data_IF_905919112105
#
_entry.id   IF_905919112105
#
_cell.length_a   1.000
_cell.length_b   1.000
_cell.length_c   1.000
_cell.angle_alpha   90.00
_cell.angle_beta   90.00
_cell.angle_gamma   90.00
#
_symmetry.space_group_name_H-M   'P 1'
#
loop_
_entity.id
_entity.type
_entity.pdbx_description
1 polymer ?
#
# COMPACT_ATOMS: atom_id res chain seq x y z
N UNK A 1 8.40 17.99 21.18
CA UNK A 1 6.86 18.36 20.23
C UNK A 1 6.01 17.49 19.82
N UNK A 2 5.50 16.44 20.18
CA UNK A 2 5.06 15.07 19.53
C UNK A 2 3.52 15.62 19.47
N UNK A 3 3.15 15.50 18.37
CA UNK A 3 1.83 15.54 18.35
C UNK A 3 0.91 14.44 18.40
N UNK A 4 0.16 14.35 19.11
CA UNK A 4 -0.51 13.17 19.60
C UNK A 4 -1.85 13.49 18.60
N UNK A 5 -1.39 12.91 17.74
CA UNK A 5 -3.00 12.39 16.59
C UNK A 5 -4.18 11.65 17.38
N UNK A 6 -4.88 12.15 18.45
CA UNK A 6 -6.06 11.80 19.04
C UNK A 6 -7.53 11.90 17.82
N UNK A 7 -7.54 10.67 16.85
CA UNK A 7 -8.78 10.18 16.40
C UNK A 7 -8.59 8.77 15.75
N UNK A 8 -8.34 7.75 16.04
CA UNK A 8 -8.77 6.51 15.19
C UNK A 8 -9.88 6.78 14.54
N UNK A 9 -10.21 7.41 13.37
CA UNK A 9 -11.06 6.95 12.57
C UNK A 9 -10.80 5.63 12.19
N UNK A 10 -11.33 4.96 12.73
CA UNK A 10 -11.61 3.20 12.76
C UNK A 10 -12.26 3.10 10.98
N UNK A 11 -11.25 3.34 9.92
CA UNK A 11 -11.74 2.89 8.63
C UNK A 11 -11.78 1.40 8.48
N UNK A 12 -13.07 1.34 8.59
CA UNK A 12 -13.68 -0.64 8.55
C UNK A 12 -13.92 -0.79 6.80
N UNK A 13 -12.43 -1.59 6.35
CA UNK A 13 -12.68 -2.45 5.31
C UNK A 13 -14.46 -2.99 5.22
N UNK A 14 -15.59 -2.93 4.66
CA UNK A 14 -16.81 -3.34 4.23
C UNK A 14 -16.30 -4.35 3.41
N UNK A 15 -16.87 -5.50 3.38
CA UNK A 15 -16.58 -7.07 2.80
C UNK A 15 -17.24 -7.14 1.88
N UNK A 16 -16.76 -7.27 0.94
CA UNK A 16 -17.56 -7.47 -0.32
C UNK A 16 -18.11 -9.19 -0.47
N UNK A 17 -19.67 -9.13 -0.82
CA UNK A 17 -20.31 -9.93 -0.72
C UNK A 17 -20.40 -11.83 -1.00
N UNK A 18 -19.30 -11.63 -1.46
CA UNK A 18 -18.47 -12.83 -2.33
C UNK A 18 -17.48 -13.69 -1.66
N UNK A 19 -16.35 -12.96 -0.52
CA UNK A 19 -15.02 -13.33 -0.18
C UNK A 19 -15.83 -14.23 1.00
N UNK A 20 -15.20 -15.54 1.08
CA UNK A 20 -15.59 -16.60 2.13
C UNK A 20 -14.91 -15.94 3.37
N UNK A 21 -15.29 -16.58 4.36
CA UNK A 21 -14.97 -16.09 5.84
C UNK A 21 -13.10 -16.28 5.44
N UNK A 22 -12.29 -15.31 5.79
CA UNK A 22 -11.24 -15.66 5.52
C UNK A 22 -10.57 -15.60 7.28
N UNK A 23 -9.53 -16.13 7.69
CA UNK A 23 -8.89 -16.47 8.82
C UNK A 23 -8.30 -15.17 8.69
N UNK A 24 -7.73 -14.66 10.05
CA UNK A 24 -7.30 -13.18 10.30
C UNK A 24 -6.17 -12.76 9.40
N UNK A 25 -6.59 -11.58 8.41
CA UNK A 25 -5.42 -11.33 7.83
C UNK A 25 -4.84 -10.35 7.56
N UNK A 26 -3.55 -10.34 7.89
CA UNK A 26 -2.80 -9.25 8.23
C UNK A 26 -2.32 -9.07 6.30
N UNK A 27 -2.63 -7.38 6.07
CA UNK A 27 -2.93 -7.39 4.66
C UNK A 27 -1.81 -5.81 4.64
N UNK A 28 -0.87 -5.77 3.91
CA UNK A 28 -0.58 -4.67 3.76
C UNK A 28 -0.86 -4.12 2.48
N UNK A 29 -0.59 -2.47 2.49
CA UNK A 29 -1.00 -1.88 0.71
C UNK A 29 0.34 -0.94 0.83
N UNK A 30 0.79 -0.70 -0.11
CA UNK A 30 1.35 0.75 -0.82
C UNK A 30 0.85 1.06 -1.79
N UNK A 31 1.36 2.29 -2.11
CA UNK A 31 0.67 3.46 -3.70
C UNK A 31 1.20 4.38 -3.57
N UNK A 32 2.22 4.32 -5.24
CA UNK A 32 2.29 5.28 -5.97
C UNK A 32 2.65 5.05 -7.18
N UNK A 33 2.37 5.85 -8.02
CA UNK A 33 2.60 5.66 -9.90
C UNK A 33 3.52 4.59 -10.01
N UNK A 34 3.26 3.48 -11.05
CA UNK A 34 3.56 2.76 -11.73
C UNK A 34 5.17 2.95 -12.37
N UNK A 35 6.19 2.56 -12.28
CA UNK A 35 7.82 3.00 -12.70
C UNK A 35 8.17 4.42 -12.07
N UNK A 36 7.46 4.84 -11.03
CA UNK A 36 7.88 6.21 -10.44
C UNK A 36 9.32 5.97 -10.31
N UNK A 37 10.45 6.66 -9.83
CA UNK A 37 12.02 6.36 -10.01
C UNK A 37 11.70 5.81 -8.08
N UNK A 38 11.43 6.71 -7.00
CA UNK A 38 11.38 6.04 -5.71
C UNK A 38 10.55 4.94 -5.39
N UNK A 39 8.99 4.93 -5.84
CA UNK A 39 8.47 3.70 -6.03
C UNK A 39 9.35 2.35 -6.70
N UNK A 40 10.00 2.94 -7.43
CA UNK A 40 10.65 1.15 -8.64
C UNK A 40 12.15 1.40 -8.11
N UNK A 41 12.90 2.24 -7.42
CA UNK A 41 13.78 1.53 -6.90
C UNK A 41 14.16 1.44 -5.33
N UNK A 42 13.26 1.70 -4.64
CA UNK A 42 13.58 1.88 -3.27
C UNK A 42 12.21 1.53 -2.44
N UNK A 43 11.10 1.23 -2.60
CA UNK A 43 9.55 1.67 -2.15
C UNK A 43 9.27 -0.19 -2.33
N UNK A 44 9.04 -0.35 -3.57
CA UNK A 44 8.91 -1.92 -3.63
C UNK A 44 10.08 -3.05 -3.77
N UNK A 45 11.23 -2.91 -4.20
CA UNK A 45 12.28 -3.65 -3.80
C UNK A 45 12.57 -3.55 -2.54
N UNK A 46 11.87 -2.96 -1.55
CA UNK A 46 12.24 -3.21 0.16
C UNK A 46 11.12 -4.04 0.59
N UNK A 47 9.68 -3.96 -0.05
CA UNK A 47 8.85 -5.03 0.23
C UNK A 47 9.12 -6.13 -0.14
N UNK A 48 9.56 -6.51 -1.05
CA UNK A 48 10.11 -7.86 -2.40
C UNK A 48 10.92 -8.81 -1.59
N UNK A 49 11.99 -7.32 -0.43
CA UNK A 49 13.28 -7.93 -0.14
C UNK A 49 12.85 -8.62 1.60
N UNK A 50 12.02 -7.67 2.46
CA UNK A 50 11.93 -8.04 3.20
C UNK A 50 10.19 -8.97 3.45
N UNK A 51 9.94 -9.40 1.92
CA UNK A 51 8.74 -10.04 1.75
C UNK A 51 8.80 -11.70 3.63
N UNK A 52 9.92 -12.33 3.02
CA UNK A 52 9.80 -13.59 3.98
C UNK A 52 9.68 -13.25 5.26
N UNK A 53 10.08 -12.41 5.95
CA UNK A 53 10.17 -11.67 7.52
C UNK A 53 8.67 -11.43 7.48
N UNK A 54 7.96 -10.62 6.83
CA UNK A 54 6.97 -9.55 7.05
C UNK A 54 5.92 -11.25 7.17
N UNK A 55 6.02 -12.04 6.37
CA UNK A 55 5.23 -13.34 6.94
C UNK A 55 5.72 -14.40 7.76
N UNK A 56 6.75 -14.54 8.15
CA UNK A 56 7.23 -14.99 9.14
C UNK A 56 6.68 -14.38 10.21
N UNK A 57 6.20 -13.29 10.63
CA UNK A 57 5.74 -12.34 11.33
C UNK A 57 4.12 -12.06 11.37
N UNK A 58 3.57 -12.90 10.66
CA UNK A 58 2.26 -13.32 10.30
C UNK A 58 1.31 -12.47 9.43
N UNK A 59 2.37 -11.58 8.38
CA UNK A 59 1.68 -10.63 7.49
C UNK A 59 1.29 -11.98 6.28
N UNK A 60 -0.47 -12.35 5.94
CA UNK A 60 -0.74 -13.11 5.13
C UNK A 60 -0.35 -12.56 3.75
N UNK A 61 -0.73 -11.48 3.17
CA UNK A 61 -0.63 -10.73 2.30
C UNK A 61 0.09 -9.36 1.97
N UNK A 62 0.54 -9.10 1.39
CA UNK A 62 1.55 -8.14 0.46
C UNK A 62 1.02 -7.55 -1.04
N UNK A 63 -0.03 -6.41 -0.49
CA UNK A 63 -0.16 -5.57 -1.47
C UNK A 63 0.32 -4.28 -2.17
N UNK A 64 0.79 -4.00 -3.25
CA UNK A 64 1.06 -2.71 -3.70
C UNK A 64 -0.32 -2.57 -4.62
N UNK A 65 -0.88 -1.21 -4.37
CA UNK A 65 -1.90 -0.64 -4.77
C UNK A 65 -1.55 0.26 -5.79
N UNK A 66 -1.76 0.54 -7.22
CA UNK A 66 -1.73 1.78 -7.67
C UNK A 66 -2.97 2.46 -8.65
N UNK A 67 -3.09 3.79 -8.38
CA UNK A 67 -4.17 4.30 -9.56
C UNK A 67 -3.69 4.54 -10.86
N UNK A 68 -3.44 3.08 -11.24
CA UNK A 68 -3.07 2.21 -13.14
C UNK A 68 -4.03 1.63 -13.19
N UNK A 69 -3.62 1.40 -14.72
CA UNK A 69 -4.80 0.16 -15.27
C UNK A 69 -3.91 -1.19 -14.78
N UNK A 70 -4.71 -2.35 -14.82
CA UNK A 70 -4.39 -3.93 -14.44
C UNK A 70 -3.32 -3.94 -15.82
N UNK A 71 -3.20 -3.49 -17.24
CA UNK A 71 -2.06 -3.35 -17.82
C UNK A 71 -0.72 -3.12 -17.92
N UNK A 72 -0.72 -2.34 -16.77
CA UNK A 72 0.61 -0.87 -16.29
C UNK A 72 1.06 -2.12 -15.10
N UNK A 73 0.22 -2.14 -14.21
CA UNK A 73 0.18 -2.99 -13.17
C UNK A 73 1.11 -4.29 -13.06
N UNK A 74 0.73 -5.41 -13.92
CA UNK A 74 1.15 -6.40 -14.59
C UNK A 74 2.27 -6.07 -15.33
N UNK A 75 2.63 -5.22 -16.28
CA UNK A 75 3.97 -4.98 -16.63
C UNK A 75 4.92 -4.76 -15.43
N UNK A 76 4.58 -3.50 -14.54
CA UNK A 76 5.55 -3.51 -13.74
C UNK A 76 5.51 -4.87 -12.86
N UNK A 77 5.23 -5.17 -12.26
CA UNK A 77 4.87 -6.29 -11.61
C UNK A 77 6.37 -7.30 -12.47
N UNK A 78 6.28 -7.48 -13.63
CA UNK A 78 7.35 -8.78 -14.10
C UNK A 78 8.54 -7.65 -14.48
N UNK A 79 8.96 -6.31 -13.97
CA UNK A 79 10.70 -6.20 -13.97
C UNK A 79 11.23 -6.70 -12.56
N UNK A 80 10.42 -7.06 -11.33
CA UNK A 80 10.92 -7.53 -10.29
C UNK A 80 10.72 -9.54 -10.22
N UNK A 81 11.67 -9.93 -11.70
CA UNK A 81 11.31 -11.20 -11.45
C UNK A 81 11.89 -12.11 -10.32
N UNK A 82 12.20 -11.45 -9.34
CA UNK A 82 12.95 -11.66 -7.93
C UNK A 82 11.32 -11.85 -7.39
N UNK A 83 10.50 -11.16 -7.61
CA UNK A 83 9.67 -11.13 -6.27
C UNK A 83 8.33 -12.75 -6.36
N UNK A 84 7.81 -12.80 -5.67
CA UNK A 84 7.75 -14.34 -4.91
C UNK A 84 6.17 -13.98 -3.90
N UNK A 85 6.28 -12.93 -3.32
CA UNK A 85 4.97 -12.38 -2.45
C UNK A 85 4.33 -11.45 -2.65
N UNK A 86 4.85 -10.59 -3.42
CA UNK A 86 3.92 -9.05 -3.33
C UNK A 86 3.35 -9.42 -4.74
N UNK A 87 1.75 -9.01 -4.29
CA UNK A 87 1.07 -8.84 -5.39
C UNK A 87 0.57 -6.94 -5.77
N UNK A 88 0.71 -7.04 -7.23
CA UNK A 88 0.24 -6.00 -7.62
C UNK A 88 -1.35 -5.50 -8.12
N UNK A 89 -1.73 -4.85 -7.31
CA UNK A 89 -3.21 -5.10 -7.95
C UNK A 89 -3.29 -3.31 -8.25
N UNK A 90 -4.59 -3.47 -9.33
CA UNK A 90 -4.52 -1.70 -9.91
C UNK A 90 -6.23 -1.17 -9.42
N UNK A 91 -6.07 -0.46 -9.14
CA UNK A 91 -6.87 0.54 -8.62
C UNK A 91 -7.25 1.75 -9.50
N UNK A 92 -7.20 1.72 -11.37
CA UNK A 92 -7.38 2.61 -11.68
C UNK A 92 -8.49 3.69 -12.17
N UNK A 93 -9.72 3.18 -11.52
CA UNK A 93 -10.90 4.55 -11.00
C UNK A 93 -10.70 5.11 -9.70
N UNK A 94 -9.58 4.89 -9.08
CA UNK A 94 -8.73 5.41 -7.77
C UNK A 94 -10.28 5.26 -6.86
N UNK A 95 -11.03 4.39 -6.76
CA UNK A 95 -12.39 4.27 -5.96
C UNK A 95 -11.83 3.78 -4.65
N UNK A 96 -10.53 2.99 -4.59
CA UNK A 96 -10.32 2.27 -3.43
C UNK A 96 -9.55 3.40 -2.60
N UNK A 97 -8.52 4.28 -3.36
CA UNK A 97 -7.73 5.34 -2.82
C UNK A 97 -8.43 6.46 -2.30
N UNK A 98 -9.79 6.72 -3.18
CA UNK A 98 -10.57 7.64 -2.49
C UNK A 98 -11.44 7.08 -1.31
N UNK A 99 -12.11 6.66 -1.01
CA UNK A 99 -12.28 6.02 -0.41
C UNK A 99 -11.85 5.72 1.06
N UNK A 100 -10.31 5.75 1.01
CA UNK A 100 -9.32 5.95 2.27
C UNK A 100 -8.74 7.59 2.46
N UNK A 101 -9.65 8.15 1.47
CA UNK A 101 -9.32 10.11 1.75
C UNK A 101 -7.82 10.34 1.04
N UNK A 102 -6.84 9.25 0.35
CA UNK A 102 -5.55 9.04 0.32
C UNK A 102 -5.08 9.58 -1.11
N UNK A 103 -6.13 10.09 -2.28
CA UNK A 103 -6.19 10.84 -3.24
C UNK A 103 -4.96 11.78 -3.30
N UNK A 104 -4.12 12.28 -4.22
CA UNK A 104 -3.38 13.44 -5.17
C UNK A 104 -3.38 13.90 -6.16
N UNK A 105 -4.36 15.01 -5.82
CA UNK A 105 -4.47 15.56 -7.44
C UNK A 105 -2.85 16.16 -8.00
N UNK A 106 -2.17 15.83 -9.14
CA UNK A 106 -1.67 16.00 -9.66
C UNK A 106 -1.51 16.07 -11.27
N UNK A 107 -2.69 16.44 -11.51
CA UNK A 107 -3.46 17.56 -12.80
C UNK A 107 -2.11 18.36 -13.55
N UNK A 108 -1.89 19.34 -12.78
CA UNK A 108 -0.80 20.68 -13.32
C UNK A 108 0.28 19.87 -13.56
N UNK A 109 0.86 18.88 -12.73
CA UNK A 109 1.98 18.33 -13.33
C UNK A 109 1.41 17.12 -14.48
N UNK A 110 0.40 16.74 -14.95
CA UNK A 110 -0.07 15.98 -16.42
C UNK A 110 -0.06 14.68 -15.71
N UNK A 111 -0.33 14.29 -14.71
CA UNK A 111 -0.09 13.07 -13.95
C UNK A 111 -1.86 12.24 -13.83
N UNK A 112 -2.31 13.07 -13.83
CA UNK A 112 -3.87 13.20 -13.06
C UNK A 112 -4.30 12.73 -11.93
N UNK A 113 -5.09 11.98 -11.08
CA UNK A 113 -5.39 11.95 -9.97
C UNK A 113 -4.36 10.65 -9.68
N UNK A 114 -3.69 10.50 -8.35
CA UNK A 114 -2.65 9.68 -7.87
C UNK A 114 -3.32 9.11 -6.44
N UNK A 115 -2.92 8.05 -6.15
CA UNK A 115 -2.69 7.71 -4.68
C UNK A 115 -1.11 8.37 -4.23
N UNK A 116 -2.00 9.19 -2.68
CA UNK A 116 -0.30 8.95 -1.80
C UNK A 116 0.47 8.27 -1.79
N UNK A 117 1.29 8.54 -0.89
CA UNK A 117 2.34 7.53 -0.57
C UNK A 117 2.08 6.78 0.34
N UNK A 118 1.72 5.87 0.85
CA UNK A 118 1.69 4.91 2.38
C UNK A 118 2.14 3.67 2.12
N UNK A 119 2.15 3.24 3.46
CA UNK A 119 1.96 2.15 4.25
C UNK A 119 1.04 1.64 5.26
N UNK A 120 -0.03 1.37 5.09
CA UNK A 120 -1.10 0.17 5.78
C UNK A 120 -1.10 -1.00 6.24
N UNK A 121 -0.91 -1.32 7.89
CA UNK A 121 -1.53 -2.94 8.02
C UNK A 121 -2.46 -2.85 8.48
N UNK A 122 -3.19 -3.41 7.78
CA UNK A 122 -4.44 -4.21 8.54
C UNK A 122 -4.84 -5.22 8.82
N UNK A 123 -5.48 -5.62 9.90
CA UNK A 123 -5.51 -7.11 10.49
C UNK A 123 -7.01 -6.94 10.86
N UNK A 124 -8.21 -7.76 10.24
CA UNK A 124 -9.20 -8.10 10.86
C UNK A 124 -10.27 -7.10 9.87
N UNK A 125 -10.01 -6.25 8.72
CA UNK A 125 -10.52 -5.16 8.30
C UNK A 125 -10.26 -4.02 8.89
N UNK A 126 -9.64 -3.60 10.17
CA UNK A 126 -9.14 -2.81 11.53
C UNK A 126 -8.02 -2.37 10.79
N UNK A 127 -7.51 -0.98 10.39
CA UNK A 127 -6.13 -0.30 10.08
C UNK A 127 -5.23 -0.23 12.09
N UNK A 128 -4.28 -0.87 11.89
CA UNK A 128 -3.43 -1.08 13.07
C UNK A 128 -2.54 -0.30 12.73
N UNK A 129 -1.86 -0.15 11.61
CA UNK A 129 -1.24 1.32 11.45
C UNK A 129 -0.89 1.65 10.24
N UNK A 130 -0.98 3.24 10.11
CA UNK A 130 -1.08 3.79 8.90
C UNK A 130 -0.40 4.62 8.84
N UNK A 131 1.19 4.61 7.68
CA UNK A 131 2.25 5.12 7.48
C UNK A 131 2.11 6.16 6.60
N UNK A 132 1.35 7.42 6.39
CA UNK A 132 0.95 8.21 5.14
C UNK A 132 2.19 8.83 5.41
N UNK A 133 2.66 9.33 3.64
CA UNK A 133 3.61 10.17 3.70
C UNK A 133 3.16 11.59 3.25
N UNK A 134 3.79 12.17 3.50
CA UNK A 134 3.46 14.20 2.41
C UNK A 134 4.44 13.90 1.37
N UNK A 135 3.75 14.81 0.60
CA UNK A 135 3.63 14.85 -1.27
C UNK A 135 5.44 14.42 -1.47
N UNK A 136 5.74 13.87 -2.34
CA UNK A 136 7.46 13.24 -2.63
C UNK A 136 8.06 12.84 -1.34
N UNK A 137 7.91 12.55 -0.34
CA UNK A 137 8.16 11.88 0.71
C UNK A 137 8.77 10.76 0.63
N UNK A 138 9.24 9.66 1.37
CA UNK A 138 9.58 8.49 1.55
C UNK A 138 10.07 8.34 3.06
N UNK A 139 9.60 8.46 3.95
CA UNK A 139 10.12 8.35 5.59
C UNK A 139 9.76 7.32 6.44
N UNK A 140 8.18 7.54 6.52
CA UNK A 140 7.75 6.47 7.19
C UNK A 140 7.09 5.53 6.59
N UNK A 141 7.28 5.04 5.35
CA UNK A 141 6.05 4.22 4.95
C UNK A 141 6.92 3.06 4.23
N UNK A 142 8.29 2.89 4.59
CA UNK A 142 9.17 1.63 4.18
C UNK A 142 8.76 0.57 4.88
N UNK A 143 9.07 -0.80 4.54
CA UNK A 143 9.14 -2.26 4.77
C UNK A 143 9.68 -2.35 6.29
N UNK A 144 10.85 -1.60 7.03
CA UNK A 144 11.32 -1.41 8.07
C UNK A 144 10.49 -0.92 9.27
N UNK A 145 9.68 0.09 8.43
CA UNK A 145 8.85 0.57 9.15
C UNK A 145 7.38 -0.29 9.87
N UNK A 146 7.37 -0.61 9.19
CA UNK A 146 6.19 -2.01 9.31
C UNK A 146 6.58 -3.09 10.41
N UNK A 147 8.06 -3.75 9.71
CA UNK A 147 8.27 -4.76 10.97
C UNK A 147 8.82 -3.62 12.73
N UNK A 148 8.46 -2.77 12.34
CA UNK A 148 8.84 -2.27 13.60
C UNK A 148 7.74 -2.44 14.35
N UNK A 149 6.09 -2.16 13.83
CA UNK A 149 4.74 -2.13 14.33
C UNK A 149 4.15 -3.64 14.02
N UNK A 150 4.97 -5.25 13.88
CA UNK A 150 4.70 -5.97 13.98
C UNK A 150 5.04 -6.89 14.78
#
# INVERSE_FOLDING_TARGET
>A
MGLLLGSTRTISFSKSRSTPSLPERKSYSSAFGAFTPTCSMQHVPGFIASAEELKSKGVDEILVISVNDPFVMKAWAKTYPENKHVKFLADGSASYTKDLGLELDLNEKGLGLRSRRYAILVEDLTVKAANIEEAGAFTVSSADEILKVL
#
